data_IF_315860936521
#
_entry.id   IF_315860936521
#
_cell.length_a   1.000
_cell.length_b   1.000
_cell.length_c   1.000
_cell.angle_alpha   90.00
_cell.angle_beta   90.00
_cell.angle_gamma   90.00
#
_symmetry.space_group_name_H-M   'P 1'
#
loop_
_entity.id
_entity.type
_entity.pdbx_description
1 polymer ?
#
# COMPACT_ATOMS: atom_id res chain seq x y z
N UNK A 1 6.45 -23.46 -5.96
CA UNK A 1 5.89 -22.16 -5.65
C UNK A 1 6.32 -22.38 -3.97
N UNK A 2 6.70 -20.82 -3.42
CA UNK A 2 7.06 -21.05 -2.18
C UNK A 2 5.89 -21.18 -0.94
N UNK A 3 5.70 -22.32 -0.29
CA UNK A 3 4.97 -22.23 1.27
C UNK A 3 5.47 -20.62 2.28
N UNK A 4 4.49 -19.71 1.95
CA UNK A 4 4.44 -18.83 2.84
C UNK A 4 4.12 -18.68 4.32
N UNK A 5 3.46 -20.05 4.67
CA UNK A 5 3.05 -20.39 6.25
C UNK A 5 1.91 -19.26 6.46
N UNK A 6 1.03 -19.09 5.44
CA UNK A 6 -0.24 -17.74 6.12
C UNK A 6 -1.42 -18.75 5.83
N UNK A 7 -2.24 -17.86 6.77
CA UNK A 7 -3.22 -18.75 7.13
C UNK A 7 -4.37 -17.46 6.99
N UNK A 8 -5.67 -17.81 6.06
CA UNK A 8 -6.74 -16.51 5.86
C UNK A 8 -7.62 -17.09 7.28
N UNK A 9 -7.68 -16.58 8.63
CA UNK A 9 -9.20 -16.88 9.67
C UNK A 9 -10.24 -16.81 9.08
N UNK A 10 -10.88 -15.58 8.50
CA UNK A 10 -12.59 -15.84 8.04
C UNK A 10 -12.57 -17.10 7.14
N UNK A 11 -11.75 -17.29 6.25
CA UNK A 11 -12.12 -18.30 5.45
C UNK A 11 -11.38 -19.93 5.61
N UNK A 12 -10.09 -20.13 7.24
CA UNK A 12 -10.14 -21.19 7.94
C UNK A 12 -9.49 -21.94 6.89
N UNK A 13 -8.19 -21.26 5.83
CA UNK A 13 -7.76 -21.84 4.86
C UNK A 13 -6.60 -21.55 4.79
N UNK A 14 -5.35 -22.02 4.15
CA UNK A 14 -4.21 -21.66 3.84
C UNK A 14 -3.84 -20.83 2.78
N UNK A 15 -3.17 -19.44 2.52
CA UNK A 15 -3.10 -18.71 1.60
C UNK A 15 -2.12 -18.59 0.91
N UNK A 16 -1.18 -18.10 -0.07
CA UNK A 16 -0.11 -17.86 -0.62
C UNK A 16 -0.21 -16.34 -0.63
N UNK A 17 1.33 -15.54 -1.19
CA UNK A 17 1.12 -14.31 -1.37
C UNK A 17 0.35 -13.47 -2.11
N UNK A 18 0.11 -14.15 -2.88
CA UNK A 18 -0.71 -13.79 -4.54
C UNK A 18 -2.37 -13.91 -4.45
N UNK A 19 -2.36 -14.76 -3.19
CA UNK A 19 -4.01 -15.09 -3.29
C UNK A 19 -4.50 -13.72 -2.04
N UNK A 20 -3.16 -13.06 -1.01
CA UNK A 20 -3.67 -11.90 0.09
C UNK A 20 -4.06 -11.03 -1.00
N UNK A 21 -4.25 -10.57 -1.90
CA UNK A 21 -5.10 -9.59 -2.65
C UNK A 21 -6.38 -9.90 -2.80
N UNK A 22 -6.92 -11.00 -2.78
CA UNK A 22 -8.38 -11.69 -2.87
C UNK A 22 -8.87 -11.36 -0.97
N UNK A 23 -8.16 -11.56 -0.44
CA UNK A 23 -8.55 -11.31 0.96
C UNK A 23 -8.13 -9.93 1.74
N UNK A 24 -9.10 -8.43 1.02
CA UNK A 24 -8.54 -7.25 1.46
C UNK A 24 -8.78 -7.20 3.07
N UNK A 25 -10.09 -7.68 3.23
CA UNK A 25 -10.67 -7.18 4.78
C UNK A 25 -10.13 -8.62 5.59
N UNK A 26 -9.97 -9.63 5.07
CA UNK A 26 -9.34 -10.94 6.14
C UNK A 26 -8.10 -10.57 7.08
N UNK A 27 -8.36 -11.31 8.27
CA UNK A 27 -7.54 -11.25 9.47
C UNK A 27 -6.65 -12.70 8.41
N UNK A 28 -5.65 -12.39 8.37
CA UNK A 28 -4.14 -13.47 7.61
C UNK A 28 -3.39 -12.89 8.37
N UNK A 29 -2.54 -14.25 9.09
CA UNK A 29 -1.41 -14.43 10.11
C UNK A 29 -0.56 -15.34 9.71
N UNK A 30 0.28 -16.09 10.04
CA UNK A 30 0.99 -17.27 10.33
C UNK A 30 0.09 -18.09 10.78
N UNK A 31 0.07 -19.84 9.93
CA UNK A 31 0.06 -20.77 10.20
C UNK A 31 -0.11 -21.28 11.84
N UNK A 32 1.39 -20.99 12.49
CA UNK A 32 1.94 -20.96 14.01
C UNK A 32 0.85 -19.85 14.55
N UNK A 33 0.77 -18.45 14.50
CA UNK A 33 -0.59 -18.04 15.24
C UNK A 33 -1.77 -18.50 14.82
N UNK A 34 -2.68 -19.15 13.70
CA UNK A 34 -3.93 -19.81 13.46
C UNK A 34 -4.17 -20.92 14.80
N UNK A 35 -2.52 -21.60 15.09
CA UNK A 35 -2.75 -22.87 15.63
C UNK A 35 -2.78 -22.71 17.10
N UNK A 36 -2.35 -20.84 17.72
CA UNK A 36 -2.56 -20.56 18.95
C UNK A 36 -3.73 -19.94 19.11
N UNK A 37 -4.31 -19.42 18.40
CA UNK A 37 -5.55 -18.89 18.54
C UNK A 37 -6.33 -18.94 16.78
N UNK A 38 -7.36 -19.72 16.77
CA UNK A 38 -8.22 -19.44 15.56
C UNK A 38 -9.42 -18.65 15.79
N UNK A 39 -9.60 -17.71 16.71
CA UNK A 39 -10.77 -16.72 16.61
C UNK A 39 -11.30 -15.88 15.70
N UNK A 40 -11.55 -15.25 15.16
CA UNK A 40 -11.86 -14.73 14.38
C UNK A 40 -12.09 -13.32 14.47
N UNK A 41 -10.97 -12.38 14.57
CA UNK A 41 -11.19 -10.93 14.81
C UNK A 41 -11.29 -10.24 13.60
N UNK A 42 -12.29 -9.44 13.87
CA UNK A 42 -12.37 -8.12 12.64
C UNK A 42 -11.04 -6.99 12.12
N UNK A 43 -11.13 -6.90 10.74
CA UNK A 43 -10.14 -6.34 10.75
C UNK A 43 -9.59 -4.43 11.50
N UNK A 44 -8.72 -4.45 11.89
CA UNK A 44 -8.32 -3.71 12.66
C UNK A 44 -7.40 -2.63 12.11
N UNK A 45 -7.32 -1.00 12.48
CA UNK A 45 -5.88 -0.36 11.68
C UNK A 45 -4.93 -0.35 12.73
N UNK A 46 -4.14 -0.92 12.42
CA UNK A 46 -3.10 -0.70 13.36
C UNK A 46 -2.34 0.73 14.25
N UNK A 47 -3.30 1.80 13.31
CA UNK A 47 -2.59 3.40 13.91
C UNK A 47 -3.95 3.67 14.63
N UNK A 48 -5.05 3.22 14.91
CA UNK A 48 -5.63 3.85 15.35
C UNK A 48 -6.91 2.85 16.32
N UNK A 49 -6.78 1.63 16.14
CA UNK A 49 -7.81 1.00 16.76
C UNK A 49 -9.23 0.72 16.17
N UNK A 50 -9.51 1.61 15.02
CA UNK A 50 -10.75 1.53 14.48
C UNK A 50 -11.07 0.39 13.64
N UNK A 51 -12.07 -0.19 13.44
CA UNK A 51 -12.61 -1.00 12.57
C UNK A 51 -12.12 -0.95 10.91
N UNK A 52 -11.96 -1.76 9.76
CA UNK A 52 -11.70 -1.05 8.54
C UNK A 52 -12.48 -1.88 7.77
N UNK A 53 -13.09 -0.91 6.64
CA UNK A 53 -13.88 -1.52 5.71
C UNK A 53 -13.43 -1.16 3.99
N UNK A 54 -13.74 -2.07 2.86
CA UNK A 54 -13.64 -2.63 2.07
C UNK A 54 -12.67 -1.42 0.91
N UNK A 55 -13.35 -0.02 1.13
CA UNK A 55 -13.14 0.71 0.24
C UNK A 55 -11.63 1.76 1.09
N UNK A 56 -11.08 1.56 2.41
CA UNK A 56 -10.28 2.48 2.85
C UNK A 56 -9.46 1.75 3.24
N UNK A 57 -9.36 0.33 3.44
CA UNK A 57 -8.15 -0.95 3.62
C UNK A 57 -7.33 -0.70 2.94
N UNK A 58 -6.08 -0.48 3.49
CA UNK A 58 -4.76 -0.95 2.92
C UNK A 58 -3.86 -2.03 3.09
N UNK A 59 -3.76 -2.68 2.94
CA UNK A 59 -2.48 -4.10 3.26
C UNK A 59 -1.36 -3.39 2.71
N UNK A 60 -0.47 -3.48 3.96
CA UNK A 60 0.98 -3.79 3.17
C UNK A 60 1.49 -5.19 3.46
N UNK A 61 3.00 -5.34 3.18
CA UNK A 61 3.43 -6.17 3.05
C UNK A 61 3.77 -7.16 3.99
N UNK A 62 3.90 -6.22 5.50
CA UNK A 62 3.74 -6.79 6.52
C UNK A 62 2.53 -7.61 7.11
N UNK A 63 1.19 -7.46 6.45
CA UNK A 63 0.06 -8.05 6.36
C UNK A 63 -0.80 -6.85 7.23
N UNK A 64 -0.44 -6.08 8.49
CA UNK A 64 -1.17 -5.22 8.70
C UNK A 64 -2.03 -4.40 8.30
N UNK A 65 -2.92 -4.34 8.61
CA UNK A 65 -4.35 -3.15 8.01
C UNK A 65 -4.27 -1.71 8.02
N UNK A 66 -3.79 -0.99 7.33
CA UNK A 66 -4.78 0.64 7.69
C UNK A 66 -5.57 1.03 7.27
N UNK A 67 -6.32 1.84 7.49
CA UNK A 67 -7.36 3.15 6.85
C UNK A 67 -6.11 3.70 6.10
N UNK A 68 -6.21 4.36 4.69
CA UNK A 68 -6.26 4.91 3.76
C UNK A 68 -5.16 6.26 4.32
N UNK A 69 -6.43 7.24 4.99
CA UNK A 69 -6.01 8.38 6.01
C UNK A 69 -5.19 8.16 6.72
N UNK A 70 -5.07 6.67 7.66
CA UNK A 70 -4.30 6.93 8.75
C UNK A 70 -2.85 6.49 8.24
N UNK A 71 -2.42 5.89 7.23
CA UNK A 71 -1.14 5.45 6.15
C UNK A 71 -1.00 7.13 6.10
N UNK A 72 -1.64 7.37 5.15
CA UNK A 72 -1.15 8.79 5.03
C UNK A 72 -0.57 9.93 5.49
N UNK A 73 -1.60 9.98 6.49
CA UNK A 73 -0.81 10.89 8.32
C UNK A 73 0.25 10.54 8.46
N UNK A 74 0.36 9.26 8.43
CA UNK A 74 1.70 8.43 9.25
C UNK A 74 2.76 8.60 8.64
N UNK A 75 2.71 8.68 7.29
CA UNK A 75 3.81 8.72 6.10
C UNK A 75 3.91 10.54 5.98
N UNK A 76 2.93 11.49 5.96
CA UNK A 76 3.01 12.13 5.74
C UNK A 76 3.91 13.43 6.79
N UNK A 77 4.07 12.46 8.10
CA UNK A 77 4.79 13.28 9.14
C UNK A 77 6.29 12.84 9.40
N UNK A 78 6.82 12.06 8.28
CA UNK A 78 8.04 11.92 8.00
C UNK A 78 8.89 13.03 7.76
N UNK A 79 10.01 13.48 7.65
CA UNK A 79 10.74 14.84 6.90
C UNK A 79 10.19 14.67 5.70
N UNK A 80 10.69 15.67 5.04
CA UNK A 80 10.75 15.43 3.46
C UNK A 80 11.59 14.99 2.29
N UNK A 81 12.75 14.77 3.17
CA UNK A 81 13.76 14.02 2.31
C UNK A 81 13.88 12.50 2.93
N UNK A 82 12.92 12.00 3.39
CA UNK A 82 12.74 10.55 3.37
C UNK A 82 12.90 10.04 2.38
N UNK A 83 13.94 8.98 1.93
CA UNK A 83 13.67 8.13 0.95
C UNK A 83 13.04 6.91 1.35
N UNK A 84 12.36 6.46 -0.25
CA UNK A 84 11.38 5.66 -0.16
C UNK A 84 11.51 4.09 0.78
N UNK A 85 13.14 3.57 0.95
CA UNK A 85 12.25 3.24 2.11
C UNK A 85 12.63 3.14 3.50
N UNK A 86 12.55 4.59 3.87
CA UNK A 86 12.57 4.58 5.05
C UNK A 86 10.95 5.03 5.85
N UNK A 87 10.00 5.35 4.65
CA UNK A 87 8.79 4.65 5.56
C UNK A 87 8.68 3.42 6.04
N UNK A 88 8.03 3.38 7.08
CA UNK A 88 8.35 1.78 7.49
C UNK A 88 6.86 2.22 8.14
N UNK A 89 6.57 0.37 8.87
CA UNK A 89 5.12 0.13 9.01
C UNK A 89 5.22 0.60 10.75
N UNK A 90 3.81 1.53 11.54
CA UNK A 90 3.96 1.93 12.56
C UNK A 90 4.33 0.61 13.69
N UNK A 91 4.29 -0.66 13.48
CA UNK A 91 4.39 -1.52 14.21
C UNK A 91 5.31 -2.66 14.26
N UNK A 92 6.36 -2.37 12.79
CA UNK A 92 7.19 -3.54 12.67
C UNK A 92 8.06 -2.48 11.69
N UNK A 93 9.33 -3.25 11.91
CA UNK A 93 10.18 -2.06 10.49
C UNK A 93 10.43 -2.94 8.93
N UNK A 94 9.31 -3.16 8.84
CA UNK A 94 8.95 -3.73 7.53
C UNK A 94 8.83 -1.96 6.70
N UNK A 95 9.34 -1.71 4.95
CA UNK A 95 9.04 -0.77 4.33
C UNK A 95 7.45 -0.62 4.27
N UNK A 96 6.76 0.24 4.11
CA UNK A 96 5.62 0.63 3.79
C UNK A 96 5.74 0.49 1.73
N UNK A 97 6.40 1.19 1.08
CA UNK A 97 6.74 1.02 -0.14
C UNK A 97 7.37 -0.30 -0.60
N UNK A 98 6.97 -1.44 -1.22
CA UNK A 98 7.45 -2.58 -1.50
C UNK A 98 8.47 -1.94 -2.65
N UNK A 99 9.66 -3.07 -2.62
CA UNK A 99 10.84 -2.82 -3.50
C UNK A 99 10.16 -3.03 -4.93
N UNK A 100 10.67 -2.16 -6.03
CA UNK A 100 10.68 -2.39 -7.37
C UNK A 100 11.12 -3.95 -7.79
N UNK A 101 11.73 -4.53 -7.39
CA UNK A 101 11.93 -5.83 -7.76
C UNK A 101 10.87 -6.94 -7.57
N UNK A 102 10.44 -6.60 -6.62
CA UNK A 102 8.83 -7.49 -6.21
C UNK A 102 7.76 -7.46 -7.01
N UNK A 103 7.68 -8.53 -7.67
CA UNK A 103 6.46 -8.39 -9.19
C UNK A 103 5.38 -9.35 -8.42
N UNK A 104 5.33 -9.39 -6.92
CA UNK A 104 4.20 -10.27 -6.22
C UNK A 104 2.82 -9.47 -6.69
N UNK A 105 1.57 -9.73 -6.56
CA UNK A 105 0.66 -9.38 -6.85
C UNK A 105 0.37 -8.26 -5.52
N UNK A 106 0.77 -8.38 -4.52
CA UNK A 106 0.56 -7.73 -2.94
C UNK A 106 1.71 -6.52 -3.43
N UNK A 107 2.37 -6.30 -3.71
CA UNK A 107 3.47 -5.34 -4.44
C UNK A 107 3.05 -4.48 -5.51
N UNK A 108 2.81 -5.40 -6.24
CA UNK A 108 1.91 -4.21 -7.27
C UNK A 108 0.51 -3.75 -6.82
N UNK A 109 -0.47 -4.15 -6.45
CA UNK A 109 -1.38 -3.28 -5.62
C UNK A 109 -1.09 -2.17 -4.72
N UNK A 110 -0.19 -2.48 -3.78
CA UNK A 110 -0.06 -1.70 -3.05
C UNK A 110 0.79 0.04 -4.00
N UNK A 111 1.59 -0.46 -4.82
CA UNK A 111 2.32 0.23 -5.45
C UNK A 111 1.28 1.57 -6.42
N UNK A 112 -0.05 0.66 -6.70
CA UNK A 112 -0.89 1.06 -7.61
C UNK A 112 -2.00 2.38 -6.71
N UNK A 113 -1.98 1.22 -5.27
CA UNK A 113 -2.74 2.78 -3.83
C UNK A 113 -1.70 3.43 -3.85
N UNK A 114 -0.61 3.39 -3.68
CA UNK A 114 0.30 4.26 -3.11
C UNK A 114 0.57 5.68 -4.53
N UNK A 115 0.38 4.91 -5.55
CA UNK A 115 1.14 6.24 -6.80
C UNK A 115 -0.05 7.28 -6.31
N UNK A 116 -1.16 7.65 -5.71
CA UNK A 116 -2.02 8.64 -5.90
C UNK A 116 -1.68 9.30 -4.36
N UNK A 117 -1.16 8.73 -3.86
CA UNK A 117 -0.43 9.55 -2.73
C UNK A 117 0.51 10.59 -2.78
N UNK A 118 0.17 11.62 -2.08
CA UNK A 118 1.27 12.95 -2.49
C UNK A 118 2.72 12.41 -1.66
N UNK A 119 2.64 11.91 0.02
CA UNK A 119 3.89 11.87 0.51
C UNK A 119 4.29 10.59 -0.55
N UNK A 120 4.55 8.97 -1.16
CA UNK A 120 4.64 8.91 -1.98
C UNK A 120 5.46 9.52 -2.59
N UNK A 121 4.91 10.79 -3.64
CA UNK A 121 5.33 11.14 -4.97
C UNK A 121 6.82 12.01 -4.26
N UNK A 122 6.23 12.72 -2.83
CA UNK A 122 8.00 13.62 -2.48
C UNK A 122 9.05 12.34 -2.11
N UNK A 123 8.70 11.78 -1.66
CA UNK A 123 9.65 10.34 -1.78
C UNK A 123 10.64 10.40 -3.10
N UNK A 124 9.75 10.45 -3.83
CA UNK A 124 10.18 10.71 -5.40
C UNK A 124 9.42 9.01 -5.92
N UNK A 125 8.89 8.59 -5.10
CA UNK A 125 7.64 7.53 -5.83
C UNK A 125 6.58 7.34 -7.61
N UNK A 126 7.51 7.46 -8.76
CA UNK A 126 6.64 7.97 -9.67
C UNK A 126 5.95 6.37 -10.52
N UNK A 127 4.63 6.40 -10.48
CA UNK A 127 4.37 5.14 -11.08
C UNK A 127 4.90 4.99 -12.60
N UNK A 128 5.55 3.69 -12.90
CA UNK A 128 5.68 3.36 -14.24
C UNK A 128 4.50 3.57 -15.27
N UNK A 129 5.27 5.01 -16.49
CA UNK A 129 4.08 5.42 -17.00
C UNK A 129 3.72 4.10 -17.99
N UNK A 130 2.67 3.61 -18.04
CA UNK A 130 1.22 2.63 -18.96
C UNK A 130 1.04 4.29 -19.58
N UNK A 131 1.32 4.75 -20.63
CA UNK A 131 0.89 5.25 -21.77
C UNK A 131 -0.29 6.38 -21.48
N UNK A 132 -0.15 7.34 -21.26
CA UNK A 132 -1.31 8.59 -21.09
C UNK A 132 -0.31 9.67 -22.10
N UNK A 133 -0.82 9.81 -23.51
CA UNK A 133 -0.29 10.95 -24.18
C UNK A 133 -0.37 12.25 -23.97
N UNK A 134 0.19 13.02 -23.71
CA UNK A 134 0.37 14.04 -23.02
C UNK A 134 -0.89 15.15 -24.04
N UNK A 135 -1.61 16.47 -24.06
CA UNK A 135 -2.01 17.09 -24.45
C UNK A 135 -1.33 18.12 -24.42
N UNK A 136 -0.32 18.02 -25.53
CA UNK A 136 0.19 19.09 -26.27
C UNK A 136 -0.14 20.71 -26.13
N UNK A 137 -0.16 21.17 -24.72
CA UNK A 137 -0.54 22.73 -24.78
C UNK A 137 0.85 23.68 -25.18
N UNK A 138 0.11 23.44 -26.50
CA UNK A 138 0.89 25.09 -26.96
C UNK A 138 0.62 26.50 -26.50
N UNK A 139 1.76 26.84 -26.57
CA UNK A 139 1.83 28.31 -25.96
C UNK A 139 1.73 29.78 -26.81
N UNK A 140 0.46 29.59 -27.20
CA UNK A 140 0.23 31.04 -28.50
C UNK A 140 0.34 32.19 -27.99
N UNK A 141 1.06 32.88 -27.43
CA UNK A 141 1.30 34.23 -27.44
C UNK A 141 2.54 35.07 -27.55
N UNK A 142 2.62 35.34 -28.84
CA UNK A 142 3.10 36.57 -29.01
C UNK A 142 2.48 38.06 -29.92
N UNK A 143 1.92 38.64 -29.53
CA UNK A 143 1.72 40.04 -30.00
C UNK A 143 1.87 41.12 -28.91
N UNK A 144 2.37 42.22 -28.79
CA UNK A 144 2.39 43.15 -30.13
C UNK A 144 3.71 43.78 -30.55
N UNK A 145 4.00 45.29 -31.33
CA UNK A 145 3.06 46.12 -31.68
C UNK A 145 3.40 46.57 -33.00
N UNK A 146 4.26 47.95 -33.31
CA UNK A 146 4.23 48.52 -34.82
C UNK A 146 6.00 48.80 -35.13
N UNK A 147 5.46 49.51 -36.45
CA UNK A 147 5.79 51.06 -36.48
C UNK A 147 4.73 51.74 -37.65
#
# INVERSE_FOLDING_TARGET
RKSTGLFCFNHKKAVCTSCVVNHPLCTIKTYVEWLKDSNYQPPVCVKCGGGVTEGDAIRLMCLHLYHRNCLENHCSSYPEHTALAGFCCAVCPKPVIPPMNDKSALAAQIRDILSESQWARRGGFAKPSGSTPQPSSVPSSKNPLPP
#
